data_IF_540745770359
#
_entry.id   IF_540745770359
#
_cell.length_a   1.000
_cell.length_b   1.000
_cell.length_c   1.000
_cell.angle_alpha   90.00
_cell.angle_beta   90.00
_cell.angle_gamma   90.00
#
_symmetry.space_group_name_H-M   'P 1'
#
loop_
_entity.id
_entity.type
_entity.pdbx_description
1 polymer ?
#
# COMPACT_ATOMS: atom_id res chain seq x y z
N UNK A 1 2.83 12.30 13.06
CA UNK A 1 4.31 12.06 12.40
C UNK A 1 4.36 10.67 11.96
N UNK A 2 4.27 10.27 10.90
CA UNK A 2 4.72 8.92 10.21
C UNK A 2 5.97 8.34 10.31
N UNK A 3 6.05 7.21 11.61
CA UNK A 3 7.29 6.95 12.02
C UNK A 3 7.78 6.04 10.37
N UNK A 4 8.86 6.82 9.75
CA UNK A 4 9.24 5.76 8.83
C UNK A 4 9.55 4.27 9.20
N UNK A 5 9.38 3.35 8.39
CA UNK A 5 9.85 1.68 8.52
C UNK A 5 11.56 1.64 8.22
N UNK A 6 11.84 1.13 8.96
CA UNK A 6 13.74 0.01 8.61
C UNK A 6 13.61 -0.83 7.93
N UNK A 7 14.43 -1.60 7.10
CA UNK A 7 14.67 -2.56 6.72
C UNK A 7 14.31 -4.15 7.57
N UNK A 8 15.15 -3.69 8.85
CA UNK A 8 14.97 -4.24 9.87
C UNK A 8 13.71 -4.50 10.53
N UNK A 9 12.42 -3.64 10.58
CA UNK A 9 11.01 -4.03 10.95
C UNK A 9 10.49 -4.72 9.66
N UNK A 10 10.96 -4.30 8.59
CA UNK A 10 10.07 -5.01 7.60
C UNK A 10 10.33 -6.39 7.32
N UNK A 11 11.95 -6.92 7.73
CA UNK A 11 12.24 -8.15 8.07
C UNK A 11 11.87 -8.69 8.99
N UNK A 12 11.70 -8.36 9.92
CA UNK A 12 10.83 -8.95 11.34
C UNK A 12 9.26 -8.61 11.17
N UNK A 13 8.85 -8.00 10.50
CA UNK A 13 7.15 -8.17 10.04
C UNK A 13 7.06 -9.44 8.91
N UNK A 14 7.96 -9.55 8.50
CA UNK A 14 7.85 -10.54 6.97
C UNK A 14 7.91 -11.59 7.81
N UNK A 15 8.83 -12.36 8.72
CA UNK A 15 8.33 -13.10 9.13
C UNK A 15 7.56 -13.71 10.45
N UNK A 16 7.44 -12.36 10.93
CA UNK A 16 6.33 -13.19 11.85
C UNK A 16 4.97 -13.18 11.07
N UNK A 17 4.53 -12.68 9.44
CA UNK A 17 3.85 -12.93 9.08
C UNK A 17 3.75 -14.43 8.75
N UNK A 18 4.81 -14.61 7.82
CA UNK A 18 4.81 -16.17 7.94
C UNK A 18 4.98 -17.10 8.44
N UNK A 19 4.81 -17.03 9.99
CA UNK A 19 4.50 -17.44 11.09
C UNK A 19 3.04 -17.77 11.59
N UNK A 20 2.79 -16.46 11.36
CA UNK A 20 1.31 -16.55 12.04
C UNK A 20 0.18 -15.81 11.40
N UNK A 21 0.83 -15.66 10.49
CA UNK A 21 -0.15 -15.30 8.83
C UNK A 21 -0.80 -13.47 8.69
N UNK A 22 -1.03 -13.16 7.60
CA UNK A 22 -1.52 -11.70 7.26
C UNK A 22 -3.34 -11.62 8.19
N UNK A 23 -3.00 -12.15 9.01
CA UNK A 23 -4.70 -11.91 9.55
C UNK A 23 -4.87 -11.55 11.18
N UNK A 24 -3.79 -11.80 12.00
CA UNK A 24 -3.72 -11.12 13.73
C UNK A 24 -2.43 -9.66 13.71
N UNK A 25 -2.98 -9.30 12.86
CA UNK A 25 -2.12 -7.68 13.29
C UNK A 25 -1.87 -7.28 14.39
N UNK A 26 -2.97 -7.14 15.58
CA UNK A 26 -2.66 -6.79 16.58
C UNK A 26 -1.63 -7.52 17.53
N UNK A 27 -1.60 -9.27 17.26
CA UNK A 27 -1.11 -10.24 18.06
C UNK A 27 0.36 -9.57 17.12
N UNK A 28 0.64 -9.61 16.12
CA UNK A 28 2.03 -9.36 15.29
C UNK A 28 2.28 -7.89 15.76
N UNK A 29 1.41 -7.19 15.97
CA UNK A 29 1.83 -6.10 16.67
C UNK A 29 2.87 -6.10 17.91
N UNK A 30 2.14 -6.96 18.73
CA UNK A 30 2.54 -6.49 20.37
C UNK A 30 3.65 -7.80 20.34
N UNK A 31 4.17 -8.44 18.93
CA UNK A 31 5.89 -8.81 18.91
C UNK A 31 6.91 -8.08 18.60
N UNK A 32 6.37 -6.53 18.12
CA UNK A 32 7.04 -5.74 17.19
C UNK A 32 7.54 -4.90 18.56
N UNK A 33 8.88 -3.97 18.52
CA UNK A 33 8.85 -2.84 19.33
C UNK A 33 8.02 -1.85 18.32
N UNK A 34 7.54 -0.60 19.36
CA UNK A 34 6.62 -0.05 18.90
C UNK A 34 5.78 0.40 17.62
N UNK A 35 5.52 -0.73 17.16
CA UNK A 35 4.31 -1.10 16.17
C UNK A 35 3.06 -1.19 16.53
N UNK A 36 2.25 -0.55 15.95
CA UNK A 36 0.34 -0.83 16.15
C UNK A 36 0.32 -2.02 15.22
N UNK A 37 -1.15 -2.69 15.17
CA UNK A 37 -1.71 -3.54 14.57
C UNK A 37 -1.88 -2.96 12.86
N UNK A 38 -2.59 -1.33 13.29
CA UNK A 38 -3.11 -1.27 11.89
C UNK A 38 -1.70 -0.69 11.66
N UNK A 39 -0.59 -0.25 11.95
CA UNK A 39 0.95 0.09 10.83
C UNK A 39 1.01 -1.11 10.29
N UNK A 40 1.48 -2.02 10.74
CA UNK A 40 1.77 -3.21 10.65
C UNK A 40 0.88 -3.81 9.44
N UNK A 41 -0.30 -3.74 9.27
CA UNK A 41 -0.97 -4.02 8.51
C UNK A 41 -1.17 -2.91 7.23
N UNK A 42 -0.60 -2.30 7.18
CA UNK A 42 -0.97 -0.68 6.21
C UNK A 42 0.39 -1.14 5.80
N UNK A 43 1.46 -1.19 6.51
CA UNK A 43 3.03 -1.70 5.33
C UNK A 43 2.81 -2.50 5.37
N UNK A 44 2.07 -3.86 5.24
CA UNK A 44 2.40 -5.04 4.21
C UNK A 44 1.20 -4.51 3.39
N UNK A 45 0.24 -4.12 3.34
CA UNK A 45 -0.90 -4.15 1.91
C UNK A 45 -0.34 -3.16 0.92
N UNK A 46 0.72 -2.16 1.45
CA UNK A 46 0.69 -1.28 0.68
C UNK A 46 2.40 -1.31 0.04
N UNK A 47 3.29 -1.73 0.63
CA UNK A 47 4.62 -1.83 0.35
C UNK A 47 5.44 -3.24 0.20
N UNK A 48 4.70 -4.39 1.24
CA UNK A 48 5.64 -5.45 1.34
C UNK A 48 4.57 -6.97 0.81
N UNK A 49 3.30 -6.34 0.48
CA UNK A 49 2.85 -8.20 -0.10
C UNK A 49 3.69 -8.50 -1.50
N UNK A 50 3.81 -9.55 -1.72
CA UNK A 50 3.89 -10.20 -2.90
C UNK A 50 3.04 -9.46 -3.77
N UNK A 51 3.98 -9.03 -4.94
CA UNK A 51 2.59 -8.31 -6.29
C UNK A 51 2.30 -6.66 -6.61
N UNK A 52 3.17 -6.45 -5.46
CA UNK A 52 2.65 -4.95 -5.23
C UNK A 52 3.88 -4.23 -6.08
N UNK A 53 3.55 -3.37 -7.09
CA UNK A 53 4.40 -2.63 -8.20
C UNK A 53 5.44 -1.29 -7.05
N UNK A 54 6.22 -0.85 -6.86
CA UNK A 54 6.91 -0.12 -6.11
C UNK A 54 7.72 0.89 -7.26
N UNK A 55 7.67 0.30 -8.46
CA UNK A 55 8.23 1.46 -9.69
C UNK A 55 7.39 2.92 -10.03
N UNK A 56 8.12 3.06 -10.90
CA UNK A 56 7.72 4.12 -11.67
C UNK A 56 6.05 3.73 -12.50
N UNK A 57 5.30 4.81 -12.37
CA UNK A 57 3.94 5.06 -13.26
C UNK A 57 4.17 4.74 -14.55
N UNK A 58 3.85 3.50 -15.24
CA UNK A 58 3.48 3.79 -16.81
C UNK A 58 2.67 4.81 -17.44
N UNK A 59 2.85 4.82 -18.67
CA UNK A 59 1.90 6.06 -19.15
C UNK A 59 0.33 5.23 -19.35
N UNK A 60 0.73 3.97 -19.34
CA UNK A 60 -0.69 2.71 -19.74
C UNK A 60 -1.87 3.33 -18.06
N UNK A 61 -0.71 2.77 -17.16
CA UNK A 61 -1.43 2.95 -15.98
C UNK A 61 -1.81 4.44 -15.38
N UNK A 62 -0.96 5.83 -15.97
CA UNK A 62 -1.77 7.13 -15.91
C UNK A 62 -2.90 7.29 -16.40
N UNK A 63 -3.19 6.26 -17.91
CA UNK A 63 -4.30 6.61 -18.40
C UNK A 63 -5.46 5.91 -18.04
N UNK A 64 -5.18 4.60 -17.99
CA UNK A 64 -6.35 3.76 -16.73
C UNK A 64 -6.48 4.73 -15.54
N UNK A 65 -5.71 5.07 -14.98
CA UNK A 65 -6.18 6.04 -13.94
C UNK A 65 -7.21 7.33 -14.08
N UNK A 66 -6.64 7.94 -15.23
CA UNK A 66 -7.68 9.02 -15.85
C UNK A 66 -8.41 8.65 -15.88
N UNK A 67 -8.55 8.02 -16.87
CA UNK A 67 -10.55 7.27 -17.31
C UNK A 67 -11.33 6.75 -16.53
N UNK A 68 -10.53 5.78 -15.58
CA UNK A 68 -11.16 5.26 -14.33
C UNK A 68 -11.75 6.13 -13.61
N UNK A 69 -11.07 7.39 -13.02
CA UNK A 69 -11.19 8.49 -12.13
C UNK A 69 -12.72 9.46 -12.97
N UNK A 70 -12.53 9.69 -14.27
CA UNK A 70 -13.73 9.74 -14.66
C UNK A 70 -14.87 9.66 -14.32
N UNK A 71 -15.25 8.40 -14.57
CA UNK A 71 -16.25 7.41 -14.63
C UNK A 71 -16.27 6.97 -12.84
N UNK A 72 -15.77 7.01 -12.16
CA UNK A 72 -15.62 6.36 -10.75
C UNK A 72 -15.12 7.15 -9.48
N UNK A 73 -14.71 8.36 -10.11
CA UNK A 73 -14.34 9.09 -9.42
C UNK A 73 -13.31 8.90 -7.91
N UNK A 74 -13.27 9.07 -6.60
CA UNK A 74 -12.46 8.81 -5.80
C UNK A 74 -12.81 7.53 -5.44
N UNK A 75 -13.71 6.34 -5.93
CA UNK A 75 -13.45 5.11 -5.63
C UNK A 75 -12.27 4.25 -5.62
N UNK A 76 -11.13 4.74 -5.10
CA UNK A 76 -9.79 4.25 -5.25
C UNK A 76 -9.72 2.48 -4.98
N UNK A 77 -10.77 1.70 -4.35
CA UNK A 77 -10.50 0.44 -4.13
C UNK A 77 -11.00 0.10 -5.62
N UNK A 78 -11.99 0.68 -6.52
CA UNK A 78 -12.21 0.14 -7.64
C UNK A 78 -11.28 0.44 -8.36
N UNK A 79 -10.58 1.48 -8.71
CA UNK A 79 -9.71 1.71 -9.72
C UNK A 79 -8.00 0.92 -9.46
N UNK A 80 -7.67 0.37 -7.64
CA UNK A 80 -7.14 -0.80 -7.68
C UNK A 80 -6.97 -1.92 -8.05
N UNK A 81 -8.69 -2.02 -8.89
CA UNK A 81 -8.53 -3.27 -9.34
C UNK A 81 -8.39 -3.73 -10.98
N UNK A 82 -8.45 -2.37 -11.29
CA UNK A 82 -8.38 -2.13 -12.62
C UNK A 82 -6.61 -1.88 -12.64
N UNK A 83 -5.94 -0.93 -12.37
CA UNK A 83 -4.20 -1.28 -11.83
C UNK A 83 -3.84 -2.21 -10.81
N UNK A 84 -4.13 -3.24 -11.33
CA UNK A 84 -3.51 -4.67 -10.94
C UNK A 84 -1.99 -4.68 -10.41
N UNK A 85 -1.79 -4.87 -8.99
CA UNK A 85 -1.05 -4.32 -8.91
C UNK A 85 -0.13 -2.69 -8.15
N UNK A 86 -0.99 -2.22 -8.24
CA UNK A 86 -1.39 -0.33 -7.56
C UNK A 86 -2.19 -0.94 -6.13
N UNK A 87 -1.76 -0.98 -5.25
CA UNK A 87 -2.62 -1.10 -4.04
C UNK A 87 -3.63 0.79 -4.05
N UNK A 88 -4.51 0.42 -3.18
CA UNK A 88 -5.62 1.69 -3.13
C UNK A 88 -4.85 3.20 -3.25
N UNK A 89 -3.66 2.98 -1.87
CA UNK A 89 -2.74 3.66 -1.40
C UNK A 89 -1.85 4.82 -2.43
N UNK A 90 -1.29 3.93 -3.14
CA UNK A 90 -0.80 4.27 -4.52
C UNK A 90 -1.27 5.13 -5.33
N UNK A 91 -2.59 4.59 -5.81
CA UNK A 91 -3.25 5.20 -6.64
C UNK A 91 -3.53 6.77 -6.21
N UNK A 92 -4.38 6.64 -4.58
CA UNK A 92 -4.86 8.63 -3.93
C UNK A 92 -3.62 8.84 -4.21
N UNK A 93 -2.32 8.49 -3.58
CA UNK A 93 -0.81 9.15 -3.67
C UNK A 93 -0.78 9.96 -4.74
N UNK A 94 -0.48 8.76 -6.03
CA UNK A 94 -0.37 9.60 -7.13
C UNK A 94 -1.00 10.45 -7.69
N UNK A 95 -2.18 10.40 -7.91
CA UNK A 95 -3.35 11.37 -7.92
C UNK A 95 -3.24 12.68 -7.40
N UNK A 96 -3.38 12.88 -6.13
CA UNK A 96 -2.92 13.71 -5.14
C UNK A 96 -1.24 14.43 -5.50
N UNK A 97 -0.65 13.68 -6.07
CA UNK A 97 0.91 14.31 -6.41
C UNK A 97 0.77 14.62 -7.40
N UNK A 98 -0.26 14.66 -8.96
CA UNK A 98 -0.65 14.82 -10.53
C UNK A 98 -1.36 15.89 -10.12
N UNK A 99 -2.36 16.18 -9.21
CA UNK A 99 -2.90 17.39 -9.18
C UNK A 99 -2.19 18.49 -8.34
N UNK A 100 -1.06 18.41 -7.30
CA UNK A 100 -0.17 18.96 -6.70
C UNK A 100 1.08 20.06 -7.68
N UNK A 101 1.11 19.16 -9.00
CA UNK A 101 1.82 19.39 -10.06
C UNK A 101 1.25 19.96 -11.15
N UNK A 102 -0.11 20.56 -11.36
CA UNK A 102 -0.53 20.99 -12.06
C UNK A 102 -1.19 22.70 -10.99
#
# INVERSE_FOLDING_TARGET
>A
MTQQWTVREDKELLQLIDKYGAKRWSYIASLMRHRRGKQCRDRYLNHLRPGIKTGEWSKEEELILVEGHKVLGTKWAALAKLLTGRPENAIKNHWHATLRCK
#
